data_IF_862354544939
#
_entry.id   IF_862354544939
#
_cell.length_a   1.000
_cell.length_b   1.000
_cell.length_c   1.000
_cell.angle_alpha   90.00
_cell.angle_beta   90.00
_cell.angle_gamma   90.00
#
_symmetry.space_group_name_H-M   'P 1'
#
loop_
_entity.id
_entity.type
_entity.pdbx_description
1 polymer ?
#
# COMPACT_ATOMS: atom_id res chain seq x y z
N UNK A 1 -3.42 -7.38 -19.00
CA UNK A 1 -2.85 -5.94 -18.30
C UNK A 1 -2.17 -5.77 -17.16
N UNK A 2 -1.04 -5.14 -16.53
CA UNK A 2 -0.44 -5.91 -15.54
C UNK A 2 -1.37 -4.84 -14.22
N UNK A 3 -2.12 -5.58 -13.31
CA UNK A 3 -3.08 -5.05 -12.21
C UNK A 3 -2.61 -4.72 -11.39
N UNK A 4 -2.59 -3.47 -10.44
CA UNK A 4 -2.32 -3.39 -9.05
C UNK A 4 -1.62 -4.02 -8.56
N UNK A 5 -0.21 -4.48 -8.38
CA UNK A 5 0.41 -5.91 -7.81
C UNK A 5 1.04 -5.80 -6.71
N UNK A 6 0.69 -5.60 -5.47
CA UNK A 6 1.52 -5.47 -3.86
C UNK A 6 2.42 -7.09 -4.33
N UNK A 7 4.03 -6.62 -4.20
CA UNK A 7 4.94 -7.45 -4.52
C UNK A 7 6.04 -7.31 -3.91
N UNK A 8 6.86 -8.75 -3.80
CA UNK A 8 7.97 -9.14 -2.30
C UNK A 8 8.45 -7.46 -1.95
N UNK A 9 8.66 -6.47 -3.26
CA UNK A 9 9.34 -5.24 -2.79
C UNK A 9 8.50 -4.27 -1.82
N UNK A 10 7.82 -4.28 -1.99
CA UNK A 10 6.09 -3.32 -1.53
C UNK A 10 5.90 -3.89 -0.59
N UNK A 11 6.16 -5.50 -0.28
CA UNK A 11 5.35 -6.03 1.05
C UNK A 11 6.81 -5.18 2.00
N UNK A 12 8.30 -5.84 1.71
CA UNK A 12 9.39 -5.35 2.60
C UNK A 12 9.24 -3.80 3.08
N UNK A 13 9.34 -3.14 1.95
CA UNK A 13 8.95 -1.56 2.12
C UNK A 13 7.90 -0.82 3.00
N UNK A 14 6.77 -1.62 3.31
CA UNK A 14 5.46 -1.36 4.06
C UNK A 14 5.99 -1.79 5.13
N UNK A 15 6.55 -2.95 5.54
CA UNK A 15 6.87 -4.00 6.66
C UNK A 15 8.01 -2.88 7.66
N UNK A 16 8.92 -2.75 7.13
CA UNK A 16 10.16 -1.62 7.70
C UNK A 16 9.44 -0.59 7.89
N UNK A 17 8.32 -0.13 7.38
CA UNK A 17 7.54 1.42 7.48
C UNK A 17 7.22 1.29 8.75
N UNK A 18 6.21 -0.17 8.94
CA UNK A 18 5.30 -0.16 10.07
C UNK A 18 6.07 -0.45 11.48
N UNK A 19 7.48 -1.53 10.96
CA UNK A 19 8.27 -1.33 12.57
C UNK A 19 9.00 -0.64 12.72
N UNK A 20 9.13 0.71 11.76
CA UNK A 20 10.04 1.94 12.44
C UNK A 20 8.86 2.32 13.01
N UNK A 21 7.98 3.08 12.71
CA UNK A 21 6.68 3.13 13.19
C UNK A 21 6.17 2.97 14.60
N UNK A 22 6.42 1.51 14.64
CA UNK A 22 5.85 0.68 15.42
C UNK A 22 3.85 0.34 15.71
N UNK A 23 3.80 0.82 14.66
CA UNK A 23 1.76 0.35 14.33
C UNK A 23 1.56 -0.23 13.62
N UNK A 24 0.50 -0.88 13.53
CA UNK A 24 -0.17 -1.77 12.52
C UNK A 24 -0.58 -1.25 11.14
N UNK A 25 -0.74 -1.91 10.25
CA UNK A 25 -1.54 -1.36 8.75
C UNK A 25 -2.80 -0.60 9.00
N UNK A 26 -3.72 -0.93 10.02
CA UNK A 26 -4.87 -0.63 10.29
C UNK A 26 -4.50 1.15 10.72
N UNK A 27 -4.02 0.97 11.77
CA UNK A 27 -3.72 2.08 12.73
C UNK A 27 -2.78 3.38 11.78
N UNK A 28 -1.89 2.97 10.96
CA UNK A 28 -1.01 3.78 10.13
C UNK A 28 -1.83 4.07 9.15
N UNK A 29 -3.21 3.23 8.51
CA UNK A 29 -4.09 3.82 7.38
C UNK A 29 -5.21 4.96 8.08
N UNK A 30 -5.57 5.11 9.53
CA UNK A 30 -6.35 5.42 10.14
C UNK A 30 -5.84 6.90 10.06
N UNK A 31 -4.24 7.10 10.23
CA UNK A 31 -3.50 8.52 10.48
C UNK A 31 -3.36 9.12 9.06
N UNK A 32 -3.80 10.31 8.49
CA UNK A 32 -3.86 11.20 7.74
C UNK A 32 -2.28 11.26 6.63
N UNK A 33 -1.42 11.63 8.23
CA UNK A 33 0.00 11.75 7.53
C UNK A 33 0.43 10.15 7.18
N UNK A 34 0.72 9.35 8.01
CA UNK A 34 0.80 7.97 7.71
C UNK A 34 0.01 7.24 6.29
N UNK A 35 -1.23 7.63 6.13
CA UNK A 35 -1.51 7.17 5.29
C UNK A 35 -1.23 7.51 3.75
N UNK A 36 -0.28 9.12 4.01
CA UNK A 36 0.22 9.49 2.65
C UNK A 36 1.52 8.83 2.54
N UNK A 37 1.81 8.29 3.71
CA UNK A 37 3.13 8.11 3.53
C UNK A 37 3.05 6.64 3.28
N UNK A 38 2.03 5.41 3.46
CA UNK A 38 1.47 4.69 2.63
C UNK A 38 1.24 4.73 1.28
N UNK A 39 0.33 5.54 1.03
CA UNK A 39 0.54 5.85 -0.05
C UNK A 39 1.68 5.99 -0.93
N UNK A 40 2.50 6.89 -0.81
CA UNK A 40 4.15 6.93 -1.64
C UNK A 40 4.27 5.33 -1.78
N UNK A 41 4.53 5.03 -0.71
CA UNK A 41 5.09 3.09 -0.54
C UNK A 41 4.35 2.09 -1.68
N UNK A 42 2.77 2.86 -1.94
CA UNK A 42 2.32 1.59 -2.39
C UNK A 42 2.28 2.11 -3.98
N UNK A 43 2.44 3.19 -4.30
CA UNK A 43 2.77 3.85 -5.63
C UNK A 43 3.40 3.79 -6.37
N UNK A 44 4.63 3.30 -5.45
CA UNK A 44 5.91 3.14 -6.09
C UNK A 44 5.97 1.39 -6.75
N UNK A 45 5.18 0.59 -6.48
CA UNK A 45 4.77 -0.23 -6.76
C UNK A 45 3.70 -0.13 -8.15
N UNK A 46 3.27 0.21 -8.28
CA UNK A 46 2.37 0.70 -9.81
C UNK A 46 3.38 0.54 -11.16
N UNK A 47 3.08 -0.07 -12.31
CA UNK A 47 3.81 0.18 -13.40
C UNK A 47 3.74 1.49 -13.62
N UNK A 48 5.27 2.16 -14.54
CA UNK A 48 5.44 3.32 -14.25
C UNK A 48 4.21 4.00 -15.60
N UNK A 49 3.96 3.53 -16.36
CA UNK A 49 2.35 3.97 -17.22
C UNK A 49 1.51 4.60 -16.11
N UNK A 50 0.92 3.62 -15.32
CA UNK A 50 0.07 3.98 -14.25
C UNK A 50 0.47 5.30 -13.45
N UNK A 51 1.94 5.41 -12.99
CA UNK A 51 2.18 6.76 -12.23
C UNK A 51 2.15 7.47 -12.96
N UNK A 52 1.85 7.58 -14.50
CA UNK A 52 2.13 9.26 -15.09
C UNK A 52 0.56 9.12 -15.42
N UNK A 53 -0.33 8.03 -15.19
CA UNK A 53 -2.19 8.84 -15.65
C UNK A 53 -2.12 9.49 -14.07
N UNK A 54 -2.18 8.39 -13.20
CA UNK A 54 -2.42 8.25 -11.80
C UNK A 54 -1.03 8.64 -10.75
N UNK A 55 -1.20 9.79 -10.51
CA UNK A 55 -0.14 10.49 -9.55
C UNK A 55 -0.21 10.67 -8.17
N UNK A 56 0.78 10.59 -7.61
CA UNK A 56 0.73 9.96 -6.02
C UNK A 56 -0.23 11.01 -5.14
N UNK A 57 -0.87 11.96 -5.63
CA UNK A 57 -1.78 13.00 -4.99
C UNK A 57 -2.95 12.46 -5.02
N UNK A 58 -3.55 12.06 -6.37
CA UNK A 58 -4.88 11.39 -6.58
C UNK A 58 -4.86 10.37 -5.58
N UNK A 59 -3.71 9.43 -5.90
CA UNK A 59 -3.83 8.21 -4.99
C UNK A 59 -3.66 8.23 -3.21
N UNK A 60 -3.20 9.38 -3.37
CA UNK A 60 -3.06 9.34 -1.69
C UNK A 60 -4.83 10.09 -1.13
N UNK A 61 -5.26 10.75 -1.88
CA UNK A 61 -6.99 11.02 -1.61
C UNK A 61 -7.83 9.70 -1.53
N UNK A 62 -7.59 9.31 -2.83
CA UNK A 62 -8.09 7.83 -3.05
C UNK A 62 -8.09 6.55 -1.89
N UNK A 63 -6.56 6.91 -1.67
CA UNK A 63 -6.23 5.79 -0.06
C UNK A 63 -6.97 6.04 0.70
N UNK A 64 -7.10 7.31 0.85
CA UNK A 64 -7.64 8.44 2.09
C UNK A 64 -8.93 7.89 2.13
N UNK A 65 -9.80 7.88 1.04
CA UNK A 65 -11.19 8.29 0.89
C UNK A 65 -12.08 7.01 1.21
N UNK A 66 -10.99 5.60 0.65
CA UNK A 66 -11.17 4.49 0.62
C UNK A 66 -10.49 3.56 1.44
N UNK A 67 -10.09 4.25 2.73
CA UNK A 67 -9.18 3.76 3.39
C UNK A 67 -9.81 2.23 4.07
N UNK A 68 -10.65 2.16 4.25
CA UNK A 68 -11.24 0.96 4.77
C UNK A 68 -11.40 -0.20 4.08
N UNK A 69 -11.80 0.76 2.93
CA UNK A 69 -12.04 -1.27 2.02
C UNK A 69 -10.74 -1.51 1.00
N UNK A 70 -10.03 -0.69 0.79
CA UNK A 70 -8.60 -0.65 0.71
C UNK A 70 -7.54 -1.37 1.37
N UNK A 71 -7.85 -1.12 3.22
CA UNK A 71 -6.84 -1.94 4.47
C UNK A 71 -7.23 -3.23 4.16
N UNK A 72 -8.54 -3.82 3.56
CA UNK A 72 -8.82 -5.48 3.81
C UNK A 72 -8.18 -5.59 2.62
N UNK A 73 -7.81 -4.97 1.76
CA UNK A 73 -7.73 -5.42 0.14
C UNK A 73 -6.00 -5.54 0.32
N UNK A 74 -5.33 -4.80 0.87
CA UNK A 74 -4.02 -4.83 0.58
C UNK A 74 -3.70 -5.75 1.78
N UNK A 75 -4.11 -6.35 3.15
CA UNK A 75 -3.90 -7.05 3.89
C UNK A 75 -3.82 -8.82 3.45
N UNK A 76 -5.56 -8.82 2.74
CA UNK A 76 -5.30 -9.84 1.83
C UNK A 76 -4.38 -10.20 0.92
N UNK A 77 -3.99 -9.40 0.10
CA UNK A 77 -2.50 -9.16 -0.68
C UNK A 77 -1.50 -9.24 0.28
N UNK A 78 -1.24 -9.15 1.47
CA UNK A 78 0.58 -9.07 2.18
C UNK A 78 0.41 -10.44 2.57
N UNK A 79 -0.83 -11.21 3.23
CA UNK A 79 -1.20 -12.60 3.26
C UNK A 79 -0.73 -13.56 2.44
N UNK A 80 -1.26 -13.04 0.92
CA UNK A 80 -1.26 -14.27 -0.13
C UNK A 80 0.23 -14.08 0.03
N UNK A 81 0.38 -12.96 -0.06
CA UNK A 81 2.81 -13.06 -0.17
C UNK A 81 3.70 -13.81 0.85
N UNK A 82 2.83 -13.91 1.99
CA UNK A 82 3.26 -14.38 3.16
C UNK A 82 3.15 -16.31 3.11
N UNK A 83 1.99 -16.75 2.68
CA UNK A 83 1.93 -18.17 2.23
C UNK A 83 3.10 -18.35 1.43
N UNK A 84 3.99 -19.59 1.67
CA UNK A 84 4.74 -19.99 0.49
C UNK A 84 3.48 -20.72 -0.32
N UNK A 85 3.89 -21.10 -1.54
CA UNK A 85 3.18 -21.58 -2.59
C UNK A 85 3.72 -23.09 -2.25
N UNK A 86 2.35 -23.58 -2.01
CA UNK A 86 2.30 -24.91 -2.13
C UNK A 86 2.73 -25.72 -4.00
#
# INVERSE_FOLDING_TARGET
>A
MQQFEINNYIKKQLGEYLDAKQCDLKTAMDDETMNHEIAAILHKGFPTMVQKFYSLKKFEVFLWEKREFLYTHIQARLDALSQPKK
#
